data_IF_428937598457
#
_entry.id   IF_428937598457
#
_cell.length_a   1.000
_cell.length_b   1.000
_cell.length_c   1.000
_cell.angle_alpha   90.00
_cell.angle_beta   90.00
_cell.angle_gamma   90.00
#
_symmetry.space_group_name_H-M   'P 1'
#
loop_
_entity.id
_entity.type
_entity.pdbx_description
1 polymer ?
#
# COMPACT_ATOMS: atom_id res chain seq x y z
N UNK A 1 -7.46 -11.56 -1.23
CA UNK A 1 -7.66 -10.22 -0.09
C UNK A 1 -6.87 -8.98 -0.70
N UNK A 2 -6.04 -8.99 -0.62
CA UNK A 2 -4.76 -7.78 -1.40
C UNK A 2 -5.03 -7.13 -2.57
N UNK A 3 -4.80 -8.50 -3.36
CA UNK A 3 -5.01 -8.55 -4.28
C UNK A 3 -6.29 -7.93 -5.47
N UNK A 4 -7.23 -8.13 -4.95
CA UNK A 4 -8.43 -7.84 -5.27
C UNK A 4 -8.88 -6.12 -4.69
N UNK A 5 -8.43 -6.12 -3.47
CA UNK A 5 -8.47 -4.38 -2.63
C UNK A 5 -7.47 -3.31 -3.78
N UNK A 6 -6.24 -4.10 -4.53
CA UNK A 6 -5.63 -2.73 -5.35
C UNK A 6 -5.93 -2.88 -6.58
N UNK A 7 -7.05 -3.36 -7.06
CA UNK A 7 -8.04 -3.81 -7.82
C UNK A 7 -9.08 -2.81 -7.78
N UNK A 8 -9.99 -2.23 -6.60
CA UNK A 8 -11.14 -1.38 -6.19
C UNK A 8 -10.37 -0.18 -6.50
N UNK A 9 -11.60 1.03 -7.28
CA UNK A 9 -11.34 2.39 -7.61
C UNK A 9 -10.67 3.00 -6.19
N UNK A 10 -9.60 3.80 -6.77
CA UNK A 10 -8.64 4.64 -5.66
C UNK A 10 -7.17 3.63 -5.71
N UNK A 11 -7.43 2.36 -4.85
CA UNK A 11 -6.52 1.40 -4.84
C UNK A 11 -5.35 0.78 -6.05
N UNK A 12 -6.44 1.01 -7.38
CA UNK A 12 -5.91 0.71 -8.84
C UNK A 12 -4.83 1.59 -9.07
N UNK A 13 -4.50 2.59 -8.87
CA UNK A 13 -3.54 3.94 -9.01
C UNK A 13 -2.35 3.87 -7.59
N UNK A 14 -1.25 3.86 -7.97
CA UNK A 14 -0.05 4.22 -6.72
C UNK A 14 -0.70 5.18 -5.85
N UNK A 15 -0.31 5.09 -4.57
CA UNK A 15 -0.54 6.42 -4.25
C UNK A 15 0.01 7.63 -4.14
N UNK A 16 1.25 7.85 -4.75
CA UNK A 16 2.26 8.80 -4.40
C UNK A 16 2.09 9.34 -6.06
N UNK A 17 2.18 8.64 -7.01
CA UNK A 17 2.50 8.73 -8.16
C UNK A 17 1.41 8.44 -9.69
N UNK A 18 0.34 7.87 -8.84
CA UNK A 18 -0.70 7.80 -10.03
C UNK A 18 -0.54 6.49 -10.78
N UNK A 19 0.93 5.62 -11.08
CA UNK A 19 1.23 4.44 -11.98
C UNK A 19 0.10 3.43 -11.44
N UNK A 20 -0.48 2.61 -12.73
CA UNK A 20 -1.42 1.83 -12.44
C UNK A 20 -1.04 0.72 -11.92
N UNK A 21 -2.08 -0.46 -11.52
CA UNK A 21 -1.59 -1.99 -10.92
C UNK A 21 -0.61 -1.52 -10.00
N UNK A 22 -0.47 -1.15 -9.16
CA UNK A 22 0.55 -1.33 -7.57
C UNK A 22 0.23 -2.68 -7.08
N UNK A 23 1.29 -3.21 -6.54
CA UNK A 23 1.55 -4.30 -6.77
C UNK A 23 2.48 -4.77 -4.99
N UNK A 24 2.83 -3.48 -4.31
CA UNK A 24 3.23 -3.14 -3.08
C UNK A 24 2.41 -2.49 -2.34
N UNK A 25 2.72 -2.86 -0.60
CA UNK A 25 2.05 -1.44 -0.30
C UNK A 25 2.74 -1.10 1.17
N UNK A 26 2.40 -0.17 2.15
CA UNK A 26 2.68 0.07 3.27
C UNK A 26 1.70 0.02 4.24
N UNK A 27 2.58 -1.01 5.18
CA UNK A 27 0.69 -1.78 6.21
C UNK A 27 0.58 -1.19 7.06
N UNK A 28 1.43 -0.38 7.53
CA UNK A 28 1.27 0.84 8.31
C UNK A 28 0.38 2.12 8.19
N UNK A 29 1.00 2.77 7.19
CA UNK A 29 0.44 3.84 6.43
C UNK A 29 -1.07 3.19 6.07
N UNK A 30 -1.58 2.33 5.46
CA UNK A 30 -2.84 1.32 4.87
C UNK A 30 -2.86 1.90 3.54
N UNK A 31 -1.64 1.93 2.43
CA UNK A 31 -1.53 2.73 1.48
C UNK A 31 -1.14 1.40 0.27
N UNK A 32 -1.76 1.35 -1.07
CA UNK A 32 -1.01 0.82 -2.00
C UNK A 32 0.36 1.23 -2.86
N UNK A 33 1.08 0.73 -3.54
CA UNK A 33 2.37 1.41 -4.02
C UNK A 33 2.59 0.82 -5.16
N UNK A 34 3.26 1.42 -6.33
CA UNK A 34 4.29 0.76 -7.35
C UNK A 34 5.48 0.40 -7.16
N UNK A 35 6.62 -0.15 -7.90
CA UNK A 35 7.89 -1.08 -7.32
C UNK A 35 8.53 0.52 -6.57
N UNK A 36 8.61 1.24 -7.73
CA UNK A 36 9.60 2.61 -7.88
C UNK A 36 9.10 3.26 -6.54
N UNK A 37 7.79 3.73 -6.14
CA UNK A 37 7.58 3.98 -4.87
C UNK A 37 7.85 3.20 -3.56
N UNK A 38 7.36 1.91 -3.37
CA UNK A 38 7.45 0.91 -2.73
C UNK A 38 9.41 1.03 -2.34
N UNK A 39 10.32 1.07 -2.95
CA UNK A 39 11.54 0.93 -3.19
C UNK A 39 11.77 2.46 -2.45
N UNK A 40 11.45 3.46 -2.70
CA UNK A 40 11.53 5.21 -1.69
C UNK A 40 11.08 4.84 -0.13
N UNK A 41 9.61 4.30 -0.41
CA UNK A 41 9.40 3.98 1.17
C UNK A 41 10.18 2.96 2.14
N UNK A 42 10.86 1.75 1.29
CA UNK A 42 11.97 1.21 1.96
C UNK A 42 12.80 2.17 2.63
N UNK A 43 13.66 3.08 1.98
CA UNK A 43 14.75 3.64 2.23
C UNK A 43 14.27 4.91 2.87
N UNK A 44 13.36 5.10 3.40
CA UNK A 44 12.71 5.74 4.79
C UNK A 44 13.03 5.01 5.92
N UNK A 45 13.06 3.77 5.58
CA UNK A 45 13.07 3.03 7.05
C UNK A 45 11.94 2.70 7.62
N UNK A 46 11.40 1.60 8.55
CA UNK A 46 10.57 0.87 8.98
C UNK A 46 10.01 1.71 10.31
N UNK A 47 10.92 2.75 10.87
CA UNK A 47 9.70 3.28 11.41
C UNK A 47 8.97 4.68 11.02
N UNK A 48 9.17 4.62 9.84
CA UNK A 48 8.52 5.44 9.03
C UNK A 48 7.35 4.67 7.97
N UNK A 49 7.69 3.79 7.29
CA UNK A 49 7.36 3.20 6.31
C UNK A 49 7.36 1.86 5.82
N UNK A 50 6.45 0.76 6.35
CA UNK A 50 6.56 -0.85 6.19
C UNK A 50 5.58 -1.49 5.38
N UNK A 51 7.38 -1.93 4.53
CA UNK A 51 6.19 -2.20 2.86
C UNK A 51 6.63 -3.58 2.33
N UNK A 52 5.29 -4.24 1.49
CA UNK A 52 5.53 -5.36 1.43
C UNK A 52 4.57 -5.73 0.57
N UNK A 53 5.06 -6.79 -0.62
CA UNK A 53 4.65 -7.05 -1.35
C UNK A 53 3.36 -7.90 -1.44
N UNK A 54 1.66 -6.99 -2.14
CA UNK A 54 0.57 -8.12 -1.83
C UNK A 54 0.84 -8.92 -1.95
N UNK A 55 1.23 -10.09 -2.80
CA UNK A 55 1.46 -11.89 -3.26
C UNK A 55 2.62 -12.32 -2.85
N UNK A 56 3.62 -11.57 -2.79
CA UNK A 56 5.27 -12.55 -2.51
C UNK A 56 5.24 -12.81 -0.88
N UNK A 57 4.77 -11.71 -0.27
CA UNK A 57 4.66 -11.47 1.18
C UNK A 57 3.86 -12.17 2.00
N UNK A 58 3.82 -12.88 2.91
CA UNK A 58 2.96 -13.44 4.11
C UNK A 58 2.66 -12.04 5.12
N UNK A 59 1.23 -11.91 5.29
CA UNK A 59 0.58 -10.91 5.83
C UNK A 59 -0.10 -11.71 7.00
N UNK A 60 -0.37 -10.61 8.17
CA UNK A 60 -0.93 -10.96 9.29
C UNK A 60 -2.11 -10.60 9.26
N UNK A 61 -3.51 -10.73 9.76
CA UNK A 61 -4.78 -10.51 9.68
C UNK A 61 -5.06 -8.71 10.49
N UNK A 62 -3.95 -8.40 11.12
CA UNK A 62 -4.10 -6.93 11.53
C UNK A 62 -3.46 -6.34 10.30
N UNK A 63 -2.59 -6.52 9.70
CA UNK A 63 -1.93 -6.05 8.62
C UNK A 63 -2.99 -6.12 7.42
N UNK A 64 -4.00 -6.70 7.23
CA UNK A 64 -4.91 -6.93 5.98
C UNK A 64 -6.19 -5.80 6.51
N UNK A 65 -6.17 -5.54 7.97
CA UNK A 65 -7.15 -4.96 8.46
C UNK A 65 -7.01 -3.78 8.40
N UNK A 66 -5.53 -3.29 8.93
CA UNK A 66 -5.13 -1.64 8.86
C UNK A 66 -5.37 -1.45 7.05
N UNK A 67 -5.57 -2.07 6.14
CA UNK A 67 -5.00 -1.81 4.41
C UNK A 67 -6.98 -1.94 4.09
N UNK A 68 -7.61 -2.37 4.96
CA UNK A 68 -9.34 -2.54 4.91
C UNK A 68 -9.99 -0.97 5.25
N UNK A 69 -9.34 -0.60 6.23
CA UNK A 69 -9.58 0.63 7.23
C UNK A 69 -9.08 1.76 6.54
N UNK A 70 -8.00 1.58 5.61
CA UNK A 70 -7.30 2.96 4.93
C UNK A 70 -7.92 2.48 3.48
N UNK A 71 -7.00 2.52 2.34
CA UNK A 71 -6.91 2.35 1.29
C UNK A 71 -6.52 3.70 0.71
N UNK A 72 -6.15 3.69 -0.10
CA UNK A 72 -5.35 5.57 -1.04
C UNK A 72 -6.14 6.65 -0.93
N UNK A 73 -7.24 6.37 -0.97
CA UNK A 73 -8.18 7.50 -1.45
C UNK A 73 -8.08 8.41 0.40
N UNK A 74 -8.08 7.49 1.53
CA UNK A 74 -8.26 8.19 2.65
C UNK A 74 -6.89 8.87 2.77
N UNK A 75 -5.56 7.75 2.33
CA UNK A 75 -4.31 7.98 3.21
C UNK A 75 -3.88 10.08 2.25
N UNK A 76 -4.44 9.83 0.91
CA UNK A 76 -4.38 10.89 0.17
C UNK A 76 -5.16 12.60 0.86
N UNK A 77 -6.22 12.16 1.35
CA UNK A 77 -6.74 12.92 2.13
C UNK A 77 -6.43 13.43 3.45
N UNK A 78 -5.41 12.39 3.99
CA UNK A 78 -5.18 12.64 5.50
C UNK A 78 -3.66 13.49 5.43
N UNK A 79 -3.03 13.21 4.54
CA UNK A 79 -1.48 13.90 4.57
C UNK A 79 -1.73 14.57 2.88
#
# INVERSE_FOLDING_TARGET
ILEEMSKMPGNNHCCDCGATGPRWASFNIGCFLCIKCGGIHRKMGTHISKVKSISLDSWTPEQIQNMQEWGNEKVNQHY
#
